data_IF_705550275994
#
_entry.id   IF_705550275994
#
_cell.length_a   1.000
_cell.length_b   1.000
_cell.length_c   1.000
_cell.angle_alpha   90.00
_cell.angle_beta   90.00
_cell.angle_gamma   90.00
#
_symmetry.space_group_name_H-M   'P 1'
#
loop_
_entity.id
_entity.type
_entity.pdbx_description
1 polymer ?
#
# COMPACT_ATOMS: atom_id res chain seq x y z
N UNK A 1 -13.53 4.06 -2.90
CA UNK A 1 -13.94 4.14 -1.98
C UNK A 1 -13.06 3.38 -0.68
N UNK A 2 -11.69 4.15 -0.54
CA UNK A 2 -10.65 4.24 0.20
C UNK A 2 -10.52 4.34 1.47
N UNK A 3 -11.36 5.37 2.05
CA UNK A 3 -10.87 6.13 2.88
C UNK A 3 -11.29 5.23 4.29
N UNK A 4 -12.70 4.50 4.05
CA UNK A 4 -12.98 3.59 5.36
C UNK A 4 -12.29 2.42 5.39
N UNK A 5 -11.59 1.68 4.51
CA UNK A 5 -10.62 0.63 4.32
C UNK A 5 -9.31 1.30 5.20
N UNK A 6 -8.87 2.40 4.46
CA UNK A 6 -8.01 3.11 4.96
C UNK A 6 -7.50 2.65 6.61
N UNK A 7 -8.65 3.44 6.78
CA UNK A 7 -8.40 3.60 8.68
C UNK A 7 -8.98 2.04 9.30
N UNK A 8 -9.06 1.19 8.52
CA UNK A 8 -8.99 -0.19 8.69
C UNK A 8 -7.81 -0.91 9.21
N UNK A 9 -6.74 -0.13 8.58
CA UNK A 9 -6.02 -1.09 8.76
C UNK A 9 -5.02 -1.15 9.82
N UNK A 10 -4.59 -2.31 10.33
CA UNK A 10 -3.95 -2.64 11.93
C UNK A 10 -2.52 -3.21 11.68
N UNK A 11 -1.76 -3.02 12.22
CA UNK A 11 -0.15 -3.59 12.74
C UNK A 11 -0.03 -5.11 12.25
N UNK A 12 0.85 -5.74 11.78
CA UNK A 12 1.40 -7.34 10.76
C UNK A 12 0.17 -7.47 9.95
N UNK A 13 -0.74 -6.82 9.70
CA UNK A 13 -1.36 -6.70 8.42
C UNK A 13 -0.51 -6.92 7.05
N UNK A 14 -1.05 -7.77 5.60
CA UNK A 14 -0.30 -7.53 4.50
C UNK A 14 -1.09 -6.68 3.70
N UNK A 15 -0.28 -6.26 2.95
CA UNK A 15 -0.75 -5.29 1.74
C UNK A 15 -0.12 -5.20 0.47
N UNK A 16 -0.47 -4.30 -0.20
CA UNK A 16 0.18 -4.44 -1.93
C UNK A 16 0.52 -2.86 -1.90
N UNK A 17 1.83 -2.49 -1.99
CA UNK A 17 2.00 -1.09 -2.21
C UNK A 17 2.64 -0.40 -3.31
N UNK A 18 2.20 0.47 -4.02
CA UNK A 18 2.88 0.65 -5.16
C UNK A 18 4.13 1.75 -4.99
N UNK A 19 5.71 1.70 -4.75
CA UNK A 19 6.70 1.85 -4.66
C UNK A 19 6.59 3.05 -5.77
N UNK A 20 6.91 3.88 -4.78
CA UNK A 20 6.90 5.51 -5.68
C UNK A 20 8.49 5.57 -5.53
N UNK A 21 9.45 4.92 -5.60
CA UNK A 21 10.68 5.10 -5.40
C UNK A 21 11.22 3.80 -6.68
N UNK A 22 9.77 3.39 -6.88
CA UNK A 22 10.64 2.17 -8.32
C UNK A 22 10.28 3.48 -9.54
N UNK A 23 10.52 3.43 -11.05
CA UNK A 23 10.43 3.86 -12.17
C UNK A 23 9.13 3.26 -12.84
N UNK A 24 9.07 2.04 -12.59
CA UNK A 24 8.06 1.15 -12.63
C UNK A 24 6.30 1.54 -11.95
N UNK A 25 6.83 1.81 -10.66
CA UNK A 25 5.84 1.83 -9.81
C UNK A 25 5.35 0.68 -9.46
N UNK A 26 6.19 -0.39 -9.67
CA UNK A 26 5.91 -2.12 -8.92
C UNK A 26 4.43 -1.87 -7.56
N UNK A 27 3.78 -2.91 -7.70
CA UNK A 27 3.78 -3.79 -6.23
C UNK A 27 4.42 -4.49 -5.43
N UNK A 28 4.93 -3.40 -4.80
CA UNK A 28 5.51 -4.39 -3.59
C UNK A 28 4.44 -5.20 -2.35
N UNK A 29 5.42 -6.16 -2.42
CA UNK A 29 4.16 -6.57 -0.74
C UNK A 29 4.83 -6.09 0.53
N UNK A 30 3.89 -5.76 1.17
CA UNK A 30 4.09 -5.15 2.72
C UNK A 30 3.36 -5.79 3.63
N UNK A 31 3.81 -5.27 5.21
CA UNK A 31 3.02 -5.64 6.09
C UNK A 31 3.40 -4.39 7.03
N UNK A 32 1.89 -3.63 7.24
CA UNK A 32 1.77 -2.57 8.42
C UNK A 32 2.79 -2.57 9.71
N UNK A 33 3.45 -2.01 10.07
CA UNK A 33 4.06 -2.17 11.01
C UNK A 33 3.64 -1.13 11.95
N UNK A 34 3.46 0.30 11.70
CA UNK A 34 2.82 1.42 12.34
C UNK A 34 1.60 1.87 11.91
N UNK A 35 0.62 2.19 12.97
CA UNK A 35 -0.65 2.69 12.20
C UNK A 35 -1.00 4.36 13.48
N UNK A 36 -0.47 5.54 12.90
CA UNK A 36 -1.01 5.96 13.91
C UNK A 36 -2.38 6.94 13.74
N UNK A 37 -3.04 6.99 14.57
CA UNK A 37 -4.39 7.39 14.56
C UNK A 37 -5.07 8.99 14.65
N UNK A 38 -5.24 9.62 13.56
CA UNK A 38 -5.49 10.76 13.42
C UNK A 38 -6.83 11.06 13.33
N UNK A 39 -7.65 12.30 13.67
CA UNK A 39 -8.81 12.90 13.58
C UNK A 39 -8.91 12.73 11.55
N UNK A 40 -9.30 11.85 11.19
CA UNK A 40 -9.90 11.66 9.84
C UNK A 40 -9.04 10.69 8.77
N UNK A 41 -7.92 10.79 8.84
CA UNK A 41 -6.83 9.69 7.90
C UNK A 41 -5.86 9.25 9.33
N UNK A 42 -5.92 7.64 9.56
CA UNK A 42 -4.47 7.63 9.92
C UNK A 42 -3.64 7.56 9.25
N UNK A 43 -2.28 7.76 9.73
CA UNK A 43 -0.56 7.57 8.91
C UNK A 43 -0.22 6.05 9.20
N UNK A 44 0.33 5.17 8.11
CA UNK A 44 0.43 4.33 7.78
C UNK A 44 2.07 4.08 7.73
N UNK A 45 2.58 3.13 8.56
CA UNK A 45 4.10 2.83 8.33
C UNK A 45 4.14 1.46 7.41
N UNK A 46 4.49 1.02 6.24
CA UNK A 46 4.69 -0.15 5.90
C UNK A 46 5.98 -0.70 5.65
N UNK A 47 6.36 -1.63 6.14
CA UNK A 47 7.62 -2.16 5.48
C UNK A 47 7.19 -3.26 4.45
N UNK A 48 8.21 -2.77 3.34
CA UNK A 48 8.37 -3.32 1.88
C UNK A 48 9.18 -4.12 1.70
N UNK A 49 9.44 -5.50 1.13
CA UNK A 49 10.60 -5.89 0.37
C UNK A 49 10.59 -6.01 -0.99
N UNK A 50 10.83 -4.94 -1.50
CA UNK A 50 10.99 -4.53 -3.28
C UNK A 50 11.78 -5.65 -3.86
N UNK A 51 11.29 -6.45 -4.79
CA UNK A 51 12.11 -7.63 -6.01
C UNK A 51 13.67 -7.45 -6.58
N UNK A 52 13.77 -6.12 -6.31
CA UNK A 52 15.23 -5.75 -6.96
C UNK A 52 15.70 -4.79 -5.52
N UNK A 53 15.36 -4.99 -4.37
CA UNK A 53 15.91 -3.73 -3.55
C UNK A 53 16.06 -4.23 -1.70
N UNK A 54 16.60 -3.32 -1.02
CA UNK A 54 16.44 -4.20 0.27
C UNK A 54 15.46 -3.67 0.98
N UNK A 55 14.76 -4.48 2.06
CA UNK A 55 13.45 -4.07 2.61
C UNK A 55 13.80 -2.43 3.28
N UNK A 56 12.47 -2.25 3.14
CA UNK A 56 12.57 -0.66 3.66
C UNK A 56 11.44 -0.04 4.22
N UNK A 57 10.86 0.56 5.18
CA UNK A 57 9.95 1.57 5.78
C UNK A 57 9.59 2.89 4.51
N UNK A 58 7.88 2.50 4.28
CA UNK A 58 7.62 3.58 3.62
C UNK A 58 6.19 3.99 4.03
N UNK A 59 5.69 5.58 3.67
CA UNK A 59 4.92 5.89 4.18
C UNK A 59 4.12 6.54 3.07
N UNK A 60 3.56 5.54 2.62
CA UNK A 60 2.57 5.52 1.24
C UNK A 60 1.32 6.11 1.51
N UNK A 61 1.03 7.19 0.36
CA UNK A 61 -0.25 7.74 0.41
C UNK A 61 -1.29 6.51 -0.01
N UNK A 62 -2.62 7.20 0.48
CA UNK A 62 -3.46 5.72 0.96
C UNK A 62 -3.96 5.15 -0.10
N UNK A 63 -3.65 6.37 -1.86
CA UNK A 63 -4.69 5.58 -2.98
C UNK A 63 -3.62 4.41 -3.32
N UNK A 64 -1.84 4.22 -2.87
CA UNK A 64 -1.00 3.74 -3.27
C UNK A 64 -1.09 2.24 -2.59
N UNK A 65 -1.80 2.08 -2.02
CA UNK A 65 -2.01 0.86 -0.85
C UNK A 65 -3.22 0.13 -1.24
N UNK A 66 -3.27 -1.20 -1.42
CA UNK A 66 -4.27 -1.93 -1.96
C UNK A 66 -4.32 -3.44 -0.47
N UNK A 67 -5.18 -3.23 -0.55
CA UNK A 67 -5.63 -4.76 1.03
C UNK A 67 -5.16 -6.34 0.31
N UNK A 68 -4.70 -7.08 0.96
CA UNK A 68 -4.73 -8.75 0.39
C UNK A 68 -5.69 -9.39 0.71
N UNK A 69 -6.65 -8.90 -0.25
CA UNK A 69 -7.42 -10.12 -0.02
C UNK A 69 -7.79 -10.86 -1.25
N UNK A 70 -6.55 -11.25 -1.80
CA UNK A 70 -6.92 -12.17 -2.57
C UNK A 70 -7.68 -11.91 -3.85
N UNK A 71 -8.58 -11.04 -4.07
CA UNK A 71 -9.73 -10.47 -4.94
C UNK A 71 -8.41 -10.07 -6.08
N UNK A 72 -8.66 -10.26 -6.97
CA UNK A 72 -8.13 -9.59 -8.11
C UNK A 72 -8.76 -7.83 -8.44
N UNK A 73 -7.53 -7.03 -8.03
CA UNK A 73 -7.22 -5.39 -7.79
C UNK A 73 -8.50 -4.82 -7.56
N UNK A 74 -9.11 -4.25 -6.66
CA UNK A 74 -10.04 -3.20 -7.08
C UNK A 74 -9.41 -1.81 -7.68
N UNK A 75 -10.56 -1.96 -8.28
CA UNK A 75 -9.58 -1.06 -9.52
C UNK A 75 -9.32 0.02 -9.11
N UNK A 76 -8.11 0.01 -9.50
CA UNK A 76 -7.21 1.11 -9.08
C UNK A 76 -6.52 1.69 -10.38
N UNK A 77 -6.10 3.00 -10.43
CA UNK A 77 -6.10 4.08 -11.76
C UNK A 77 -4.34 3.82 -12.32
N UNK A 78 -4.03 3.64 -11.18
CA UNK A 78 -2.47 3.48 -10.93
C UNK A 78 -2.93 1.83 -11.85
N UNK A 79 -3.01 0.76 -11.78
CA UNK A 79 -3.25 -0.37 -12.41
C UNK A 79 -3.48 -0.76 -13.45
N UNK A 80 -5.07 0.11 -13.45
CA UNK A 80 -5.68 0.05 -14.88
C UNK A 80 -4.75 1.39 -15.90
N UNK A 81 -3.60 1.97 -15.56
CA UNK A 81 -2.91 2.57 -16.86
C UNK A 81 -1.85 2.00 -16.69
N UNK A 82 -1.57 0.58 -16.37
CA UNK A 82 -0.42 -0.77 -16.86
C UNK A 82 -0.65 -1.51 -18.10
N UNK A 83 -1.81 -1.59 -18.49
CA UNK A 83 -2.16 -2.31 -19.35
C UNK A 83 -2.79 -1.36 -20.74
N UNK A 84 -2.03 -1.07 -21.84
CA UNK A 84 -2.88 -1.02 -23.30
C UNK A 84 -3.23 -2.27 -23.45
#
# INVERSE_FOLDING_TARGET
MIRRRWNDLRVGQHVLVHDDDDPALSLAAGQVTNVDRATGSNEVTIRIAPVNGPERLVRPSRLAVHFDTGEPAERCWRCEMRYP
#
